data_IF_830771084808
#
_entry.id   IF_830771084808
#
_cell.length_a   1.000
_cell.length_b   1.000
_cell.length_c   1.000
_cell.angle_alpha   90.00
_cell.angle_beta   90.00
_cell.angle_gamma   90.00
#
_symmetry.space_group_name_H-M   'P 1'
#
loop_
_entity.id
_entity.type
_entity.pdbx_description
1 polymer ?
#
# COMPACT_ATOMS: atom_id res chain seq x y z
N UNK A 1 15.69 2.58 -33.02
CA UNK A 1 15.10 2.56 -31.84
C UNK A 1 13.28 3.02 -32.55
N UNK A 2 12.24 2.12 -31.38
CA UNK A 2 11.10 1.71 -31.18
C UNK A 2 10.62 2.81 -30.08
N UNK A 3 9.97 4.13 -30.86
CA UNK A 3 9.49 4.96 -30.30
C UNK A 3 7.89 4.65 -29.93
N UNK A 4 8.17 4.38 -28.35
CA UNK A 4 6.24 3.72 -27.41
C UNK A 4 5.79 4.45 -26.78
N UNK A 5 4.52 4.40 -26.38
CA UNK A 5 3.36 5.28 -25.72
C UNK A 5 3.43 7.04 -25.56
N UNK A 6 4.08 7.19 -24.57
CA UNK A 6 4.06 8.61 -24.13
C UNK A 6 5.60 8.83 -24.53
N UNK A 7 6.54 8.41 -25.06
CA UNK A 7 7.67 8.92 -25.47
C UNK A 7 7.30 9.50 -26.94
N UNK A 8 5.96 8.91 -27.70
CA UNK A 8 5.25 9.78 -28.92
C UNK A 8 5.81 11.42 -28.92
N UNK A 9 4.58 11.68 -27.35
CA UNK A 9 4.35 13.01 -27.13
C UNK A 9 5.55 13.58 -26.87
N UNK A 10 6.61 12.97 -26.15
CA UNK A 10 8.01 13.86 -26.53
C UNK A 10 8.81 14.51 -27.57
N UNK A 11 8.69 13.12 -28.70
CA UNK A 11 9.08 13.19 -30.19
C UNK A 11 8.33 14.46 -30.85
N UNK A 12 7.15 14.21 -30.75
CA UNK A 12 6.36 15.09 -31.42
C UNK A 12 6.41 16.40 -30.79
N UNK A 13 6.40 16.66 -29.45
CA UNK A 13 7.18 18.16 -29.01
C UNK A 13 8.19 18.69 -28.68
N UNK A 14 9.47 18.07 -28.91
CA UNK A 14 10.98 18.13 -29.52
C UNK A 14 10.12 18.61 -31.33
N UNK A 15 9.80 18.16 -32.16
CA UNK A 15 10.40 18.68 -33.33
C UNK A 15 8.84 19.45 -33.51
N UNK A 16 7.70 19.80 -32.69
CA UNK A 16 7.01 21.10 -32.62
C UNK A 16 7.81 22.69 -32.51
N UNK A 17 8.57 22.19 -31.01
CA UNK A 17 9.68 23.33 -31.26
C UNK A 17 10.38 23.67 -32.17
N UNK A 18 11.14 23.02 -33.31
CA UNK A 18 11.93 23.80 -34.28
C UNK A 18 11.10 23.82 -35.86
N UNK A 19 11.15 24.34 -36.75
CA UNK A 19 11.05 24.89 -37.85
C UNK A 19 10.11 25.36 -38.32
N UNK A 20 9.73 25.70 -40.03
CA UNK A 20 8.93 26.35 -40.36
C UNK A 20 7.22 26.33 -40.05
N UNK A 21 6.52 27.81 -39.16
CA UNK A 21 5.42 27.85 -38.96
C UNK A 21 4.33 26.80 -39.64
N UNK A 22 4.27 26.47 -40.74
CA UNK A 22 3.43 25.59 -41.26
C UNK A 22 3.21 24.43 -40.74
N UNK A 23 4.55 23.28 -40.72
CA UNK A 23 5.11 22.01 -39.74
C UNK A 23 4.73 22.72 -38.36
N UNK A 24 5.18 23.14 -37.65
CA UNK A 24 4.63 23.61 -36.49
C UNK A 24 3.66 23.52 -36.13
N UNK A 25 2.79 24.46 -37.14
CA UNK A 25 0.84 24.21 -37.03
C UNK A 25 0.86 22.93 -36.88
N UNK A 26 1.20 21.92 -37.78
CA UNK A 26 0.68 20.22 -38.07
C UNK A 26 1.06 19.68 -37.20
N UNK A 27 2.02 19.77 -36.34
CA UNK A 27 2.55 19.20 -35.52
C UNK A 27 2.36 19.47 -34.02
N UNK A 28 1.76 20.30 -33.98
CA UNK A 28 1.01 20.94 -32.41
C UNK A 28 -0.08 20.18 -32.69
N UNK A 29 -1.11 20.40 -33.61
CA UNK A 29 -2.36 19.52 -33.51
C UNK A 29 -2.37 17.74 -33.29
N UNK A 30 -1.20 17.64 -34.33
CA UNK A 30 -1.11 15.98 -33.60
C UNK A 30 -0.71 15.76 -32.11
N UNK A 31 0.22 16.93 -31.60
CA UNK A 31 0.56 16.69 -30.32
C UNK A 31 -1.25 16.95 -29.19
N UNK A 32 -1.82 17.99 -29.64
CA UNK A 32 -2.51 17.96 -28.98
C UNK A 32 -3.85 16.65 -28.90
N UNK A 33 -3.93 16.42 -30.16
CA UNK A 33 -4.63 14.99 -30.79
C UNK A 33 -4.18 13.70 -29.39
N UNK A 34 -2.97 13.41 -29.44
CA UNK A 34 -1.79 12.95 -28.68
C UNK A 34 -2.04 13.20 -27.40
N UNK A 35 -2.15 14.24 -26.60
CA UNK A 35 -2.50 14.72 -25.31
C UNK A 35 -3.72 14.49 -25.05
N UNK A 36 -4.78 14.03 -26.10
CA UNK A 36 -6.23 13.67 -25.77
C UNK A 36 -6.30 12.42 -25.15
N UNK A 37 -5.10 11.54 -25.29
CA UNK A 37 -5.01 9.57 -24.66
C UNK A 37 -4.65 10.35 -23.55
N UNK A 38 -3.42 10.84 -23.00
CA UNK A 38 -2.90 11.31 -22.09
C UNK A 38 -3.76 11.90 -20.68
N UNK A 39 -4.83 12.63 -20.89
CA UNK A 39 -5.82 13.39 -20.62
C UNK A 39 -6.88 12.24 -20.01
N UNK A 40 -7.03 11.19 -21.18
CA UNK A 40 -8.17 10.52 -21.15
C UNK A 40 -7.10 9.12 -19.82
N UNK A 41 -6.57 9.16 -20.02
CA UNK A 41 -5.65 7.93 -18.66
C UNK A 41 -5.34 9.18 -17.60
N UNK A 42 -5.19 9.58 -17.58
CA UNK A 42 -5.19 10.88 -16.20
C UNK A 42 -6.42 11.09 -15.63
N UNK A 43 -7.79 11.19 -16.26
CA UNK A 43 -8.79 11.04 -15.54
C UNK A 43 -9.69 10.14 -15.33
N UNK A 44 -9.29 9.05 -15.89
CA UNK A 44 -9.49 7.67 -15.30
C UNK A 44 -8.51 7.30 -13.98
N UNK A 45 -7.01 7.87 -14.18
CA UNK A 45 -6.07 7.33 -12.76
C UNK A 45 -6.74 8.43 -11.82
N UNK A 46 -6.69 9.90 -11.80
CA UNK A 46 -6.79 10.55 -10.74
C UNK A 46 -8.51 11.37 -10.02
N UNK A 47 -9.52 10.39 -10.86
CA UNK A 47 -10.73 10.81 -10.80
C UNK A 47 -11.57 9.66 -10.30
N UNK A 48 -10.93 7.89 -11.04
CA UNK A 48 -11.41 6.99 -10.61
C UNK A 48 -10.61 5.89 -9.45
N UNK A 49 -8.98 6.25 -9.59
CA UNK A 49 -8.12 5.60 -9.22
C UNK A 49 -7.79 3.75 -10.48
N UNK A 50 -8.29 4.56 -11.35
CA UNK A 50 -8.27 3.14 -12.32
C UNK A 50 -6.99 3.16 -13.67
N UNK A 51 -6.12 2.54 -13.51
CA UNK A 51 -5.08 2.89 -14.21
C UNK A 51 -5.74 2.17 -15.57
N UNK A 52 -6.12 2.18 -16.81
CA UNK A 52 -6.28 1.84 -18.11
C UNK A 52 -5.09 1.59 -18.73
N UNK A 53 -3.71 0.96 -18.66
CA UNK A 53 -2.74 0.71 -19.37
C UNK A 53 -2.18 -0.35 -19.92
N UNK A 54 -3.11 -1.14 -20.42
CA UNK A 54 -2.82 -2.40 -20.70
C UNK A 54 -1.45 -3.02 -21.86
N UNK A 55 -0.91 -1.40 -22.34
CA UNK A 55 0.31 -1.77 -23.67
C UNK A 55 1.69 -1.16 -23.02
N UNK A 56 1.24 -0.67 -21.95
CA UNK A 56 2.30 -0.05 -20.54
C UNK A 56 2.97 1.55 -21.04
N UNK A 57 1.99 1.97 -22.04
CA UNK A 57 1.69 3.60 -22.27
C UNK A 57 2.42 5.00 -22.05
N UNK A 58 1.84 4.73 -20.21
CA UNK A 58 1.55 5.66 -19.44
C UNK A 58 2.89 5.56 -18.78
N UNK A 59 2.87 6.98 -17.70
CA UNK A 59 3.95 7.09 -16.90
C UNK A 59 3.53 6.80 -15.55
N UNK A 60 2.72 6.23 -15.46
CA UNK A 60 2.55 5.56 -14.29
C UNK A 60 2.02 4.12 -13.73
N UNK A 61 3.00 3.17 -13.35
CA UNK A 61 2.53 1.56 -13.60
C UNK A 61 2.25 1.10 -12.03
N UNK A 62 1.57 -0.18 -12.04
CA UNK A 62 1.36 -0.81 -10.94
C UNK A 62 3.00 -1.69 -10.81
N UNK A 63 3.29 -1.73 -9.48
CA UNK A 63 4.20 -2.77 -9.17
C UNK A 63 3.85 -3.94 -9.11
N UNK A 64 4.79 -5.11 -8.76
CA UNK A 64 4.39 -6.02 -8.00
C UNK A 64 3.44 -6.38 -6.86
N UNK A 65 2.08 -6.35 -7.32
CA UNK A 65 1.12 -6.74 -5.92
C UNK A 65 1.42 -8.14 -4.66
N UNK A 66 1.93 -7.30 -3.76
CA UNK A 66 2.45 -8.29 -2.75
C UNK A 66 2.09 -9.38 -2.57
N UNK A 67 0.97 -9.60 -3.13
CA UNK A 67 0.04 -11.52 -2.76
C UNK A 67 -0.50 -11.71 -4.10
N UNK A 68 -0.46 -11.78 -5.11
CA UNK A 68 -1.18 -12.38 -6.39
C UNK A 68 0.00 -14.16 -6.29
N UNK A 69 -0.26 -14.79 -5.52
CA UNK A 69 -0.76 -16.11 -6.15
C UNK A 69 -1.53 -16.38 -7.03
N UNK A 70 -0.47 -17.08 -8.29
CA UNK A 70 -1.61 -17.47 -9.32
C UNK A 70 -2.00 -18.97 -9.31
N UNK A 71 -3.91 -18.44 -9.20
CA UNK A 71 -4.37 -19.96 -9.23
C UNK A 71 -4.06 -20.26 -10.28
N UNK A 72 -3.31 -21.70 -9.47
CA UNK A 72 -3.03 -23.19 -10.17
C UNK A 72 -4.50 -23.95 -10.50
N UNK A 73 -4.99 -24.27 -11.70
CA UNK A 73 -6.13 -25.24 -12.33
C UNK A 73 -6.27 -26.50 -10.92
N UNK A 74 -7.44 -26.08 -10.58
CA UNK A 74 -8.16 -27.25 -9.97
C UNK A 74 -7.74 -28.38 -10.40
N UNK A 75 -7.03 -29.42 -9.52
CA UNK A 75 -7.55 -30.99 -9.89
C UNK A 75 -8.34 -31.52 -9.25
N UNK A 76 -9.58 -31.95 -10.01
CA UNK A 76 -10.64 -33.19 -9.66
C UNK A 76 -10.08 -34.13 -8.99
N UNK A 77 -10.07 -34.65 -7.29
CA UNK A 77 -10.27 -35.75 -7.17
C UNK A 77 -11.42 -36.17 -5.96
N UNK A 78 -12.17 -37.03 -6.87
CA UNK A 78 -13.55 -37.61 -6.02
C UNK A 78 -13.17 -38.06 -4.38
N UNK A 79 -13.72 -37.72 -3.93
CA UNK A 79 -14.13 -38.87 -2.26
C UNK A 79 -15.72 -38.92 -2.19
N UNK A 80 -16.68 -40.45 -2.08
CA UNK A 80 -17.81 -40.34 -1.25
C UNK A 80 -17.80 -40.78 0.11
N UNK A 81 -18.15 -39.76 1.19
CA UNK A 81 -18.70 -40.13 2.36
C UNK A 81 -19.43 -39.37 2.97
N UNK A 82 -20.57 -40.05 3.71
CA UNK A 82 -21.53 -39.59 4.14
C UNK A 82 -21.32 -39.13 5.54
N UNK A 83 -21.30 -37.83 6.04
CA UNK A 83 -21.87 -37.83 7.59
C UNK A 83 -20.93 -37.22 8.17
N UNK A 84 -21.46 -35.91 8.11
CA UNK A 84 -20.94 -34.18 8.58
C UNK A 84 -19.47 -34.16 8.44
N UNK A 85 -19.12 -33.07 8.46
CA UNK A 85 -18.18 -31.76 7.84
C UNK A 85 -16.97 -32.45 8.20
N UNK A 86 -15.97 -32.66 6.31
CA UNK A 86 -14.93 -33.65 6.56
C UNK A 86 -13.40 -32.46 7.46
N UNK A 87 -12.60 -32.59 8.13
CA UNK A 87 -11.75 -31.92 8.10
C UNK A 87 -10.59 -30.92 7.38
N UNK A 88 -11.16 -30.88 6.17
CA UNK A 88 -11.01 -30.19 5.22
C UNK A 88 -11.81 -29.16 5.16
N UNK A 89 -13.29 -29.31 4.89
CA UNK A 89 -14.20 -28.51 4.97
C UNK A 89 -13.70 -27.58 5.85
N UNK A 90 -13.60 -28.00 7.48
CA UNK A 90 -13.13 -26.88 8.83
C UNK A 90 -11.79 -26.27 8.74
N UNK A 91 -11.32 -26.84 7.92
CA UNK A 91 -9.34 -25.96 7.63
C UNK A 91 -9.80 -25.15 6.16
N UNK A 92 -10.42 -25.64 5.71
CA UNK A 92 -10.95 -24.58 4.21
C UNK A 92 -11.63 -22.96 4.95
N UNK A 93 -12.93 -23.50 6.01
CA UNK A 93 -13.34 -22.45 7.12
C UNK A 93 -12.60 -21.81 7.75
N UNK A 94 -11.53 -22.34 8.24
CA UNK A 94 -10.46 -21.42 9.22
C UNK A 94 -9.04 -20.56 7.79
N UNK A 95 -8.97 -21.63 6.87
CA UNK A 95 -7.86 -20.78 5.95
C UNK A 95 -9.14 -19.69 5.26
N UNK A 96 -10.21 -19.62 4.81
CA UNK A 96 -11.35 -18.32 4.36
C UNK A 96 -11.43 -17.33 5.85
N UNK A 97 -11.09 -17.89 7.50
CA UNK A 97 -11.23 -16.64 8.26
C UNK A 97 -10.06 -16.16 8.06
N UNK A 98 -8.92 -17.24 7.71
CA UNK A 98 -7.51 -15.95 7.84
C UNK A 98 -7.05 -15.35 6.90
N UNK A 99 -7.63 -15.64 5.55
CA UNK A 99 -7.48 -14.78 4.56
C UNK A 99 -8.74 -13.29 4.31
N UNK A 100 -9.73 -14.07 4.78
CA UNK A 100 -10.54 -12.65 5.68
C UNK A 100 -9.96 -11.89 6.33
N UNK A 101 -9.36 -12.15 7.53
CA UNK A 101 -8.81 -11.75 8.51
C UNK A 101 -7.19 -10.84 7.90
N UNK A 102 -6.36 -11.78 7.01
CA UNK A 102 -4.99 -11.27 5.97
C UNK A 102 -5.74 -9.57 5.45
N UNK A 103 -6.91 -10.35 4.47
CA UNK A 103 -7.29 -9.54 3.75
C UNK A 103 -7.69 -8.15 4.10
N UNK A 104 -8.40 -8.01 5.82
CA UNK A 104 -8.30 -6.97 6.87
C UNK A 104 -7.19 -6.67 7.46
N UNK A 105 -5.93 -7.28 7.14
CA UNK A 105 -4.95 -6.96 7.93
C UNK A 105 -3.87 -5.76 7.21
N UNK A 106 -4.01 -6.05 5.73
CA UNK A 106 -3.39 -5.04 5.34
C UNK A 106 -3.96 -5.51 3.12
N UNK A 107 -4.97 -4.53 3.00
CA UNK A 107 -5.35 -5.41 1.53
C UNK A 107 -3.83 -4.84 0.75
N UNK A 108 -3.55 -5.85 0.09
CA UNK A 108 -2.23 -5.48 -0.44
C UNK A 108 -2.04 -4.47 -1.19
N UNK A 109 -1.27 -3.76 -0.61
CA UNK A 109 -1.40 -2.15 -1.17
C UNK A 109 -0.71 -2.05 -2.62
N UNK A 110 -1.36 -2.24 -3.37
CA UNK A 110 -1.41 -2.10 -4.97
C UNK A 110 -0.22 -0.96 -4.88
N UNK A 111 1.17 -1.41 -4.81
CA UNK A 111 2.24 -0.27 -5.05
C UNK A 111 2.54 0.60 -6.33
N UNK A 112 2.49 1.77 -6.48
CA UNK A 112 2.05 2.38 -8.01
C UNK A 112 3.78 3.11 -7.84
N UNK A 113 4.16 3.62 -8.92
CA UNK A 113 5.62 4.32 -9.15
C UNK A 113 5.75 4.90 -10.82
N UNK A 114 6.02 5.93 -10.52
CA UNK A 114 6.76 6.15 -11.85
C UNK A 114 7.67 5.40 -12.91
N UNK A 115 7.18 5.31 -13.82
CA UNK A 115 7.51 5.13 -15.01
C UNK A 115 8.66 6.34 -15.96
N UNK A 116 9.87 7.03 -15.08
CA UNK A 116 10.22 7.72 -15.78
C UNK A 116 10.42 8.01 -17.30
N UNK A 117 11.05 6.69 -17.97
CA UNK A 117 11.12 6.99 -18.93
C UNK A 117 10.12 6.91 -20.16
N UNK A 118 8.63 7.07 -19.33
CA UNK A 118 7.60 7.02 -20.46
C UNK A 118 6.97 8.66 -20.02
N UNK A 119 7.52 9.46 -19.38
CA UNK A 119 7.63 10.48 -18.67
C UNK A 119 8.09 11.88 -19.49
N UNK A 120 7.07 12.41 -20.23
CA UNK A 120 7.46 13.71 -20.98
C UNK A 120 8.23 14.75 -20.58
N UNK A 121 9.40 15.46 -21.18
CA UNK A 121 10.25 15.62 -20.50
C UNK A 121 10.07 17.70 -19.93
N UNK A 122 8.34 17.88 -20.82
CA UNK A 122 8.21 18.98 -20.54
C UNK A 122 6.94 19.12 -19.49
N UNK A 123 6.66 17.59 -18.78
CA UNK A 123 6.01 17.54 -17.53
C UNK A 123 7.15 17.27 -16.42
N UNK A 124 7.44 18.43 -15.35
CA UNK A 124 8.46 17.89 -14.57
C UNK A 124 8.09 16.55 -13.76
N UNK A 125 9.00 15.78 -13.20
CA UNK A 125 8.86 14.79 -12.22
C UNK A 125 7.64 15.20 -10.93
N UNK A 126 7.94 16.76 -10.44
CA UNK A 126 7.38 16.97 -9.39
C UNK A 126 5.59 17.12 -9.52
N UNK A 127 5.33 17.34 -10.82
CA UNK A 127 4.08 17.31 -11.16
C UNK A 127 3.41 15.80 -11.29
N UNK A 128 4.28 14.66 -11.99
CA UNK A 128 4.09 13.51 -11.83
C UNK A 128 3.69 12.71 -10.76
N UNK A 129 4.50 13.23 -9.54
CA UNK A 129 4.63 12.69 -8.32
C UNK A 129 2.98 13.26 -8.19
N UNK A 130 3.12 14.51 -8.05
CA UNK A 130 1.31 14.68 -7.52
C UNK A 130 -0.10 13.91 -8.38
N UNK A 131 0.36 13.65 -9.38
CA UNK A 131 -0.63 12.68 -10.37
C UNK A 131 -0.67 11.27 -9.77
N UNK A 132 0.69 11.06 -9.11
CA UNK A 132 0.54 9.58 -8.47
C UNK A 132 0.09 9.46 -7.25
N UNK A 133 0.92 10.21 -6.31
CA UNK A 133 -0.16 10.52 -4.85
C UNK A 133 -1.60 10.68 -5.07
N UNK A 134 -2.29 11.20 -5.85
CA UNK A 134 -3.57 11.71 -6.33
C UNK A 134 -4.48 10.48 -6.66
N UNK A 135 -4.02 9.83 -7.57
CA UNK A 135 -4.66 8.78 -8.04
C UNK A 135 -4.28 7.85 -6.92
N UNK A 136 -3.15 7.16 -5.96
CA UNK A 136 -3.30 6.35 -5.08
C UNK A 136 -3.93 6.45 -4.25
N UNK A 137 -4.22 7.70 -3.50
CA UNK A 137 -5.24 8.20 -2.90
C UNK A 137 -6.92 7.76 -2.95
N UNK A 138 -7.01 8.13 -4.47
CA UNK A 138 -8.66 7.72 -5.05
C UNK A 138 -8.52 6.02 -4.91
N UNK A 139 -7.42 5.42 -5.34
CA UNK A 139 -7.43 4.37 -5.79
C UNK A 139 -7.66 3.14 -4.17
N UNK A 140 -6.85 3.94 -3.06
CA UNK A 140 -6.95 3.56 -1.66
C UNK A 140 -8.49 3.34 -1.07
N UNK A 141 -9.29 4.94 -1.22
CA UNK A 141 -10.18 4.91 -1.09
C UNK A 141 -11.79 3.90 -1.67
N UNK A 142 -10.79 3.83 -2.87
CA UNK A 142 -12.54 2.80 -3.86
C UNK A 142 -11.96 1.54 -3.43
N UNK A 143 -10.94 0.96 -3.15
CA UNK A 143 -10.53 -0.43 -2.97
C UNK A 143 -11.68 -0.44 -1.21
N UNK A 144 -11.77 0.29 -0.47
CA UNK A 144 -12.50 -0.02 0.91
C UNK A 144 -13.74 0.46 0.95
N UNK A 145 -14.94 0.97 -0.09
CA UNK A 145 -15.98 1.30 -0.66
C UNK A 145 -16.52 0.27 -0.24
N UNK A 146 -16.05 -1.09 0.36
CA UNK A 146 -17.59 -2.10 0.10
C UNK A 146 -18.02 -1.67 1.77
N UNK A 147 -16.90 -0.89 2.71
CA UNK A 147 -17.74 -0.90 4.40
C UNK A 147 -17.98 0.73 4.20
N UNK A 148 -17.35 1.46 3.35
CA UNK A 148 -17.05 3.56 3.46
C UNK A 148 -18.47 4.05 2.30
N UNK A 149 -19.23 3.30 2.15
CA UNK A 149 -20.37 4.12 0.72
C UNK A 149 -21.29 4.62 1.52
N UNK A 150 -21.05 5.46 3.36
CA UNK A 150 -21.54 6.14 3.69
C UNK A 150 -21.13 7.62 4.07
N UNK A 151 -19.67 7.69 3.79
CA UNK A 151 -18.66 8.76 3.49
C UNK A 151 -18.26 9.60 2.72
N UNK A 152 -18.89 8.69 1.30
CA UNK A 152 -18.32 10.11 0.37
C UNK A 152 -17.30 9.81 -0.39
N UNK A 153 -17.40 10.39 -1.76
CA UNK A 153 -15.55 10.21 -1.91
C UNK A 153 -14.52 11.32 -1.66
N UNK A 154 -13.47 10.99 -2.24
CA UNK A 154 -12.17 11.76 -1.47
C UNK A 154 -11.96 13.17 -2.23
N UNK A 155 -12.78 13.24 -3.55
CA UNK A 155 -12.88 14.00 -4.16
C UNK A 155 -14.07 15.29 -3.88
N UNK A 156 -14.48 15.07 -2.58
CA UNK A 156 -15.60 16.01 -1.91
C UNK A 156 -16.96 16.02 -2.66
N UNK A 157 -17.29 14.96 -3.74
CA UNK A 157 -18.12 15.65 -4.78
C UNK A 157 -17.81 16.36 -5.95
N UNK A 158 -16.52 16.95 -6.09
CA UNK A 158 -15.99 17.86 -7.62
C UNK A 158 -15.50 17.12 -8.50
N UNK A 159 -16.02 16.03 -8.58
CA UNK A 159 -15.48 15.01 -9.59
C UNK A 159 -16.09 15.24 -11.22
N UNK A 160 -17.41 15.76 -11.36
CA UNK A 160 -17.53 16.31 -12.31
C UNK A 160 -16.78 17.97 -12.59
N UNK A 161 -16.80 18.54 -11.40
CA UNK A 161 -15.73 19.66 -11.87
C UNK A 161 -15.12 19.46 -12.29
N UNK A 162 -13.63 18.52 -11.70
CA UNK A 162 -12.41 18.50 -12.26
C UNK A 162 -12.51 17.80 -13.05
N UNK A 163 -13.49 16.60 -13.59
CA UNK A 163 -13.30 16.10 -15.56
C UNK A 163 -14.31 17.44 -16.03
N UNK A 164 -14.54 18.07 -16.04
CA UNK A 164 -14.78 19.66 -16.73
C UNK A 164 -13.52 20.16 -17.34
N UNK A 165 -12.89 20.59 -16.01
CA UNK A 165 -11.42 21.07 -15.93
C UNK A 165 -10.32 20.52 -16.92
N UNK A 166 -10.20 19.08 -16.54
CA UNK A 166 -9.32 18.03 -17.36
C UNK A 166 -9.90 17.83 -18.92
N UNK A 167 -11.17 18.01 -19.47
CA UNK A 167 -11.78 18.16 -20.01
C UNK A 167 -11.53 19.65 -21.10
N UNK A 168 -11.45 20.94 -20.12
CA UNK A 168 -11.16 22.14 -21.10
C UNK A 168 -9.80 22.04 -21.17
N UNK A 169 -8.78 21.30 -20.38
CA UNK A 169 -7.42 21.11 -20.83
C UNK A 169 -7.08 20.69 -22.04
N UNK A 170 -8.08 19.40 -22.10
CA UNK A 170 -7.41 18.77 -23.46
C UNK A 170 -8.31 19.65 -24.80
N UNK A 171 -9.40 20.68 -24.33
CA UNK A 171 -9.64 20.65 -25.90
C UNK A 171 -8.73 22.29 -26.14
N UNK A 172 -7.66 22.41 -25.49
CA UNK A 172 -6.38 23.44 -26.07
C UNK A 172 -5.78 22.81 -27.15
N UNK A 173 -5.49 24.31 -28.12
CA UNK A 173 -4.68 23.38 -29.28
C UNK A 173 -3.13 23.64 -28.93
N UNK A 174 -2.83 24.32 -27.77
CA UNK A 174 -1.32 24.29 -27.83
C UNK A 174 -1.58 23.80 -25.82
N UNK A 175 -0.22 22.71 -25.46
CA UNK A 175 -0.13 22.71 -24.14
C UNK A 175 0.59 23.64 -23.28
N UNK A 176 0.13 24.25 -22.36
CA UNK A 176 0.25 25.01 -21.04
C UNK A 176 0.35 24.08 -19.62
N UNK A 177 1.91 24.57 -19.28
CA UNK A 177 2.13 23.61 -18.24
C UNK A 177 2.04 23.88 -16.89
N UNK A 178 1.65 25.47 -17.18
CA UNK A 178 1.37 26.67 -16.09
C UNK A 178 -0.57 25.96 -16.04
N UNK A 179 -1.19 25.92 -16.77
CA UNK A 179 -2.61 25.44 -16.57
C UNK A 179 -2.67 24.17 -16.37
N UNK A 180 -2.27 23.13 -16.86
CA UNK A 180 -2.07 22.24 -16.35
C UNK A 180 -1.57 21.57 -15.10
N UNK A 181 -0.58 22.40 -14.82
CA UNK A 181 0.06 21.97 -12.92
C UNK A 181 -1.19 22.68 -12.45
N UNK A 182 -1.47 23.52 -12.53
CA UNK A 182 -2.69 24.72 -12.00
C UNK A 182 -3.85 23.80 -11.41
N UNK A 183 -4.77 22.83 -12.48
CA UNK A 183 -5.87 21.60 -12.43
C UNK A 183 -4.55 21.04 -11.19
N UNK A 184 -3.46 19.85 -11.73
CA UNK A 184 -3.02 19.26 -10.74
C UNK A 184 -3.37 19.21 -9.55
N UNK A 185 -2.71 20.38 -9.09
CA UNK A 185 -2.32 21.08 -7.69
C UNK A 185 -4.11 21.41 -7.07
N UNK A 186 -5.22 21.97 -7.87
CA UNK A 186 -6.18 22.25 -7.16
C UNK A 186 -6.67 21.14 -6.48
N UNK A 187 -6.56 19.69 -7.83
CA UNK A 187 -6.94 18.28 -7.60
C UNK A 187 -6.26 17.71 -6.07
N UNK A 188 -4.71 17.39 -6.36
CA UNK A 188 -4.17 17.32 -5.17
C UNK A 188 -4.35 17.60 -3.87
N UNK A 189 -4.26 19.25 -3.82
CA UNK A 189 -4.72 19.93 -2.37
C UNK A 189 -5.92 19.43 -2.11
N UNK A 190 -7.46 18.87 -2.52
CA UNK A 190 -8.77 18.74 -2.33
C UNK A 190 -8.61 17.38 -1.79
N UNK A 191 -8.05 16.60 -2.30
CA UNK A 191 -7.74 15.08 -2.03
C UNK A 191 -6.40 15.33 -0.78
N UNK A 192 -5.82 16.06 -0.34
CA UNK A 192 -4.74 16.20 0.66
C UNK A 192 -5.51 16.51 1.71
N UNK A 193 -6.49 17.50 1.67
CA UNK A 193 -7.23 18.10 2.88
C UNK A 193 -8.13 17.21 3.26
N UNK A 194 -8.81 16.28 2.48
CA UNK A 194 -9.69 15.40 2.70
C UNK A 194 -9.17 14.05 3.44
N UNK A 195 -7.86 13.51 3.00
CA UNK A 195 -6.67 12.73 3.59
C UNK A 195 -6.67 13.39 4.87
N UNK A 196 -6.54 14.30 5.36
CA UNK A 196 -5.54 15.09 6.76
C UNK A 196 -7.12 15.08 7.62
N UNK A 197 -8.45 15.07 7.40
CA UNK A 197 -9.48 15.23 7.96
C UNK A 197 -9.91 14.08 8.33
N UNK A 198 -9.93 12.68 7.70
CA UNK A 198 -10.26 11.26 7.93
C UNK A 198 -9.05 10.61 9.04
N UNK A 199 -7.85 11.33 8.14
CA UNK A 199 -6.39 10.77 9.37
C UNK A 199 -6.75 11.37 10.95
N UNK A 200 -6.78 12.92 10.92
CA UNK A 200 -6.83 13.45 12.02
C UNK A 200 -8.03 13.59 12.70
N UNK A 201 -9.29 13.87 12.26
CA UNK A 201 -10.32 13.94 12.79
C UNK A 201 -10.97 12.64 12.98
N UNK A 202 -11.21 11.57 12.46
CA UNK A 202 -11.97 11.02 12.21
C UNK A 202 -11.10 9.60 12.77
N UNK A 203 -9.58 9.01 12.66
CA UNK A 203 -9.44 8.13 12.67
C UNK A 203 -8.40 8.19 14.08
N UNK A 204 -8.01 9.33 14.66
CA UNK A 204 -7.41 9.57 15.99
C UNK A 204 -5.93 9.41 15.77
N UNK A 205 -5.40 9.65 14.58
CA UNK A 205 -3.96 9.86 14.44
C UNK A 205 -3.13 10.12 15.54
N UNK A 206 -3.49 11.20 16.65
CA UNK A 206 -2.83 11.72 17.68
C UNK A 206 -2.82 10.39 18.45
N UNK A 207 -4.01 9.93 18.93
CA UNK A 207 -4.26 8.58 19.84
C UNK A 207 -2.93 7.73 19.60
N UNK A 208 -3.35 6.78 18.27
CA UNK A 208 -2.38 6.42 17.60
C UNK A 208 -1.11 6.40 17.90
N UNK A 209 -0.45 7.81 17.41
CA UNK A 209 1.20 8.46 17.68
C UNK A 209 1.36 8.25 19.15
N UNK A 210 0.53 8.28 19.82
CA UNK A 210 0.65 8.06 21.48
C UNK A 210 0.94 6.93 21.83
N UNK A 211 0.05 5.72 20.91
CA UNK A 211 0.40 4.23 21.33
C UNK A 211 1.48 3.71 20.85
N UNK A 212 1.90 4.11 19.68
CA UNK A 212 3.04 3.91 19.21
C UNK A 212 4.27 4.05 20.20
N UNK A 213 4.08 5.73 20.57
CA UNK A 213 5.50 6.16 21.78
C UNK A 213 5.32 5.37 22.75
N UNK A 214 3.97 5.06 23.52
CA UNK A 214 3.93 4.04 24.83
C UNK A 214 4.14 2.66 24.68
N UNK A 215 4.09 2.23 23.37
CA UNK A 215 4.62 0.48 23.28
C UNK A 215 6.30 0.68 22.50
N UNK A 216 6.43 0.95 21.53
CA UNK A 216 7.80 1.00 21.18
C UNK A 216 8.63 1.96 21.64
N UNK A 217 8.55 3.31 22.10
CA UNK A 217 9.23 3.65 22.85
C UNK A 217 9.44 3.53 24.82
N UNK A 218 8.74 2.63 24.69
CA UNK A 218 8.89 2.24 26.00
C UNK A 218 7.96 3.27 27.49
N UNK A 219 6.91 4.43 26.49
CA UNK A 219 6.41 5.07 27.42
C UNK A 219 6.34 4.75 28.69
N UNK A 220 5.40 3.32 28.60
CA UNK A 220 4.31 2.31 29.67
C UNK A 220 5.95 2.12 30.47
N UNK A 221 6.52 2.62 30.92
CA UNK A 221 7.61 1.96 32.18
C UNK A 221 7.30 0.81 33.08
N UNK A 222 6.00 1.41 33.75
CA UNK A 222 5.33 0.07 34.78
C UNK A 222 5.07 -0.99 34.00
N UNK A 223 4.25 -0.59 33.20
CA UNK A 223 3.78 -1.62 32.28
C UNK A 223 4.54 -3.22 31.88
N UNK A 224 5.78 -2.17 31.12
CA UNK A 224 6.76 -3.13 30.85
C UNK A 224 7.56 -3.61 31.56
N UNK A 225 7.83 -3.31 33.15
CA UNK A 225 8.84 -3.71 34.23
C UNK A 225 7.72 -4.57 34.78
N UNK A 226 6.87 -5.07 34.87
CA UNK A 226 5.82 -5.78 35.08
C UNK A 226 5.70 -7.16 34.46
N UNK A 227 5.48 -6.65 32.81
CA UNK A 227 6.35 -7.69 31.58
C UNK A 227 7.48 -8.39 31.96
N UNK A 228 8.46 -7.73 32.01
CA UNK A 228 9.63 -8.10 32.17
C UNK A 228 9.56 -9.02 32.99
N UNK A 229 9.54 -9.12 34.50
CA UNK A 229 9.25 -9.49 36.09
C UNK A 229 8.68 -10.75 35.49
N UNK A 230 7.66 -11.00 34.83
CA UNK A 230 6.43 -12.03 34.63
C UNK A 230 7.60 -13.10 33.68
N UNK A 231 8.16 -12.23 32.12
CA UNK A 231 8.48 -13.23 31.05
C UNK A 231 10.01 -13.58 31.31
N UNK A 232 10.85 -12.76 32.20
CA UNK A 232 12.52 -13.35 32.31
C UNK A 232 12.82 -14.64 32.70
N UNK A 233 11.96 -15.53 32.70
CA UNK A 233 12.31 -16.65 32.94
C UNK A 233 12.01 -17.79 31.92
N UNK A 234 11.27 -17.20 30.60
CA UNK A 234 10.93 -17.90 29.57
C UNK A 234 11.73 -17.01 28.69
N UNK A 235 12.13 -15.86 28.53
CA UNK A 235 13.13 -15.38 27.26
C UNK A 235 14.59 -15.58 27.88
N UNK A 236 15.28 -15.15 28.79
CA UNK A 236 16.39 -16.26 29.13
C UNK A 236 16.87 -16.98 28.32
N UNK A 237 15.73 -18.51 27.83
CA UNK A 237 16.47 -19.47 27.17
C UNK A 237 16.44 -19.23 25.50
N UNK A 238 16.86 -20.19 24.71
CA UNK A 238 16.54 -19.75 23.39
C UNK A 238 14.72 -20.35 23.19
N UNK A 239 14.29 -19.59 22.11
CA UNK A 239 12.98 -19.37 21.65
C UNK A 239 12.48 -20.88 21.14
N UNK A 240 11.35 -21.42 21.51
CA UNK A 240 10.52 -22.16 20.84
C UNK A 240 9.19 -22.26 20.70
N UNK A 241 8.59 -23.11 19.62
CA UNK A 241 7.21 -22.76 19.11
C UNK A 241 6.42 -22.47 19.97
N UNK A 242 6.11 -22.61 21.11
CA UNK A 242 5.13 -21.87 22.39
C UNK A 242 5.71 -20.84 22.80
N UNK A 243 6.71 -20.25 22.59
CA UNK A 243 7.30 -18.60 23.13
C UNK A 243 6.35 -17.58 22.82
N UNK A 244 6.28 -17.53 21.28
CA UNK A 244 5.60 -16.32 20.63
C UNK A 244 4.15 -16.39 21.80
N UNK A 245 3.15 -17.50 21.89
CA UNK A 245 2.14 -17.45 22.81
C UNK A 245 2.15 -17.20 24.26
N UNK A 246 3.09 -18.02 24.79
CA UNK A 246 3.34 -17.83 26.39
C UNK A 246 3.52 -16.21 26.60
N UNK A 247 4.61 -15.47 25.62
CA UNK A 247 4.61 -14.42 26.15
C UNK A 247 3.33 -13.59 25.80
N UNK A 248 3.17 -13.61 24.91
CA UNK A 248 1.63 -12.78 24.88
C UNK A 248 0.60 -13.14 25.86
N UNK A 249 0.43 -14.55 26.62
CA UNK A 249 -0.36 -14.20 27.86
C UNK A 249 0.02 -13.63 28.66
N UNK A 250 1.93 -13.61 28.77
CA UNK A 250 2.38 -12.64 30.11
C UNK A 250 1.81 -11.34 30.09
N UNK A 251 2.16 -11.11 28.49
CA UNK A 251 1.79 -9.44 28.56
C UNK A 251 0.57 -9.19 28.68
N UNK A 252 -0.06 -10.02 28.76
CA UNK A 252 -2.00 -9.33 28.72
C UNK A 252 -1.73 -9.76 30.39
N UNK A 253 -1.31 -10.70 31.19
CA UNK A 253 -1.23 -10.80 32.82
C UNK A 253 -0.89 -9.61 33.19
N UNK A 254 0.57 -9.19 32.39
CA UNK A 254 1.28 -7.94 33.09
C UNK A 254 -0.04 -6.59 33.09
N UNK A 255 -0.17 -6.62 31.63
CA UNK A 255 -1.40 -5.35 31.26
C UNK A 255 -2.58 -5.40 32.38
N UNK A 256 -3.18 -5.99 33.15
CA UNK A 256 -4.49 -6.40 33.76
C UNK A 256 -3.63 -5.92 35.67
N UNK A 257 -2.63 -6.73 35.31
CA UNK A 257 -1.43 -6.29 36.49
C UNK A 257 -1.35 -4.45 36.86
N UNK A 258 -1.46 -3.82 36.07
CA UNK A 258 -1.43 -2.40 35.88
C UNK A 258 -2.60 -1.34 35.32
N UNK A 259 -3.84 -2.34 36.14
CA UNK A 259 -4.96 -1.62 35.69
C UNK A 259 -4.77 -1.02 34.51
N UNK A 260 -4.27 -1.33 33.15
CA UNK A 260 -4.60 -1.01 32.02
C UNK A 260 -5.85 -0.86 31.14
N UNK A 261 -6.99 0.50 31.53
CA UNK A 261 -8.02 0.58 31.36
C UNK A 261 -8.64 0.78 29.68
N UNK A 262 -7.30 0.12 28.69
CA UNK A 262 -8.05 -0.11 27.32
C UNK A 262 -7.98 -1.44 26.93
N UNK A 263 -9.17 -1.66 27.10
CA UNK A 263 -9.23 -3.27 26.28
C UNK A 263 -9.82 -3.43 25.22
N UNK A 264 -9.59 -2.26 24.20
CA UNK A 264 -9.57 -2.23 23.04
C UNK A 264 -8.15 -2.02 22.25
N UNK A 265 -7.32 -1.77 22.99
CA UNK A 265 -5.77 -1.56 22.56
C UNK A 265 -4.87 -2.72 22.89
N UNK A 266 -5.33 -3.85 23.28
CA UNK A 266 -4.43 -4.82 23.39
C UNK A 266 -4.32 -5.97 22.46
N UNK A 267 -5.76 -6.06 21.66
CA UNK A 267 -5.88 -6.95 20.36
C UNK A 267 -5.39 -6.23 19.28
N UNK A 268 -4.89 -4.74 19.59
CA UNK A 268 -4.00 -4.16 18.26
C UNK A 268 -2.44 -4.30 18.53
N UNK A 269 -2.01 -5.11 19.40
CA UNK A 269 -0.35 -5.52 19.67
C UNK A 269 -0.82 -6.76 20.22
N UNK A 270 0.93 -7.17 19.17
CA UNK A 270 1.06 -8.45 18.99
C UNK A 270 2.57 -8.89 19.51
N UNK A 271 3.41 -9.55 20.81
CA UNK A 271 4.13 -9.82 20.77
C UNK A 271 5.03 -10.98 19.74
N UNK A 272 5.91 -10.69 19.01
CA UNK A 272 6.63 -11.84 17.50
C UNK A 272 7.62 -12.07 18.03
N UNK A 273 7.88 -13.39 17.94
CA UNK A 273 9.55 -14.26 18.43
C UNK A 273 9.80 -14.82 17.21
N UNK A 274 11.28 -14.48 16.62
CA UNK A 274 11.84 -14.98 15.70
C UNK A 274 12.48 -16.54 15.98
N UNK A 275 12.10 -17.56 15.62
CA UNK A 275 13.06 -18.49 15.95
C UNK A 275 12.72 -19.55 14.88
N UNK A 276 14.29 -20.42 15.09
CA UNK A 276 14.37 -21.45 14.20
C UNK A 276 13.37 -22.54 14.06
N UNK A 277 12.61 -22.75 12.78
CA UNK A 277 11.91 -23.64 12.22
C UNK A 277 10.54 -23.22 11.84
N UNK A 278 10.38 -21.39 11.86
CA UNK A 278 9.46 -20.72 10.87
C UNK A 278 10.37 -20.38 9.63
N UNK A 279 10.22 -21.51 8.76
CA UNK A 279 10.34 -21.47 7.24
C UNK A 279 9.43 -21.15 6.56
N UNK A 280 9.87 -19.59 6.41
CA UNK A 280 9.23 -18.93 5.22
C UNK A 280 8.84 -20.13 4.24
N UNK A 281 7.38 -20.64 4.26
CA UNK A 281 6.95 -21.53 2.72
C UNK A 281 6.89 -20.73 1.85
N UNK A 282 7.84 -19.35 1.25
CA UNK A 282 8.22 -19.37 0.07
C UNK A 282 8.82 -20.09 -0.81
N UNK A 283 7.71 -20.67 -0.93
CA UNK A 283 7.83 -21.52 -2.90
C UNK A 283 9.43 -21.49 -3.65
N UNK A 284 10.28 -21.52 -3.15
CA UNK A 284 11.54 -21.54 -4.13
C UNK A 284 12.01 -22.37 -5.02
N UNK A 285 10.87 -22.23 -6.45
CA UNK A 285 11.40 -22.80 -7.91
C UNK A 285 13.02 -22.68 -7.93
N UNK A 286 13.80 -23.31 -7.94
CA UNK A 286 14.59 -23.53 -8.46
C UNK A 286 15.17 -22.57 -9.76
N UNK A 287 16.41 -21.63 -9.53
CA UNK A 287 16.92 -20.45 -10.50
C UNK A 287 17.93 -20.60 -10.33
N UNK A 288 19.43 -21.65 -10.67
CA UNK A 288 20.81 -21.06 -10.30
C UNK A 288 20.91 -19.35 -10.94
N UNK A 289 21.60 -19.02 -10.23
CA UNK A 289 22.02 -17.58 -9.88
C UNK A 289 22.66 -17.23 -8.75
N UNK A 290 24.00 -16.52 -8.94
CA UNK A 290 25.24 -16.64 -8.66
C UNK A 290 25.41 -15.95 -7.09
N UNK A 291 25.35 -16.73 -6.14
CA UNK A 291 25.05 -16.27 -4.67
C UNK A 291 25.60 -15.43 -3.80
N UNK A 292 24.82 -14.17 -3.63
CA UNK A 292 25.49 -13.91 -2.95
C UNK A 292 25.35 -14.27 -0.96
N UNK A 293 26.76 -14.15 -0.69
CA UNK A 293 27.18 -14.52 0.88
C UNK A 293 26.06 -14.06 1.90
N UNK A 294 24.64 -14.71 1.56
CA UNK A 294 24.40 -14.52 3.10
C UNK A 294 24.76 -15.35 4.69
N UNK A 295 25.54 -13.99 4.96
CA UNK A 295 25.83 -14.33 6.15
C UNK A 295 25.10 -15.67 7.20
N UNK A 296 25.28 -16.72 7.79
CA UNK A 296 24.31 -17.02 8.64
C UNK A 296 23.81 -16.31 9.60
N UNK A 297 21.97 -15.67 9.93
CA UNK A 297 21.88 -15.45 10.61
C UNK A 297 22.16 -16.40 12.25
N UNK A 298 22.90 -15.83 13.21
CA UNK A 298 23.54 -16.93 13.85
C UNK A 298 21.78 -17.13 15.05
N UNK A 299 21.49 -18.45 15.34
CA UNK A 299 20.75 -18.39 15.79
C UNK A 299 20.02 -17.38 17.36
N UNK A 300 19.03 -16.93 17.53
CA UNK A 300 19.12 -15.81 18.85
C UNK A 300 19.62 -16.61 20.05
N UNK A 301 20.32 -16.34 20.55
CA UNK A 301 21.01 -16.93 22.20
C UNK A 301 20.18 -16.82 22.90
N UNK A 302 19.13 -16.16 22.98
CA UNK A 302 17.92 -16.14 24.00
C UNK A 302 16.39 -15.07 23.25
N UNK A 303 15.48 -15.85 24.00
CA UNK A 303 14.02 -15.63 23.51
C UNK A 303 14.24 -13.72 23.53
N UNK A 304 14.53 -13.04 24.46
CA UNK A 304 14.72 -11.45 24.65
C UNK A 304 15.69 -11.05 22.96
N UNK A 305 16.38 -11.73 22.79
CA UNK A 305 17.33 -11.29 21.76
C UNK A 305 16.38 -11.39 19.99
N UNK A 306 15.22 -12.16 19.94
CA UNK A 306 14.08 -13.00 19.51
C UNK A 306 12.81 -11.89 19.35
N UNK A 307 13.00 -11.51 20.49
CA UNK A 307 11.12 -10.59 21.16
C UNK A 307 11.16 -9.05 19.83
N UNK A 308 9.97 -9.24 19.03
CA UNK A 308 9.45 -7.73 18.68
C UNK A 308 8.23 -7.94 19.10
N UNK A 309 7.71 -6.35 18.62
CA UNK A 309 6.57 -5.87 18.37
C UNK A 309 5.91 -5.62 17.33
N UNK A 310 4.21 -6.02 16.90
CA UNK A 310 3.74 -5.78 15.85
C UNK A 310 2.92 -4.89 16.39
N UNK A 311 2.20 -4.05 15.34
CA UNK A 311 1.43 -3.13 15.71
C UNK A 311 0.17 -3.15 14.79
N UNK A 312 -0.74 -3.70 14.72
CA UNK A 312 -2.06 -3.71 14.08
C UNK A 312 -2.72 -2.32 13.42
N UNK A 313 -2.13 -1.71 12.49
CA UNK A 313 -2.59 -0.26 12.28
C UNK A 313 -3.94 -0.66 11.67
N UNK A 314 -4.62 0.40 11.87
CA UNK A 314 -6.51 0.40 11.12
C UNK A 314 -6.10 1.35 10.20
N UNK A 315 -7.04 0.97 9.09
CA UNK A 315 -7.07 2.38 7.74
C UNK A 315 -8.15 3.27 8.40
N UNK A 316 -7.38 4.62 7.99
CA UNK A 316 -6.42 5.05 7.08
C UNK A 316 -4.90 5.06 7.34
N UNK A 317 -4.28 4.93 8.42
CA UNK A 317 -3.29 5.21 9.18
C UNK A 317 -2.14 4.52 8.37
N UNK A 318 -2.80 2.99 7.97
CA UNK A 318 -1.29 2.38 7.58
C UNK A 318 -0.72 3.38 6.21
N UNK A 319 -1.36 4.28 5.80
CA UNK A 319 -0.40 5.21 4.56
C UNK A 319 0.66 6.06 5.57
N UNK A 320 0.63 6.06 6.93
CA UNK A 320 2.08 6.97 7.39
C UNK A 320 2.62 5.55 8.04
N UNK A 321 2.24 5.07 8.67
CA UNK A 321 2.61 3.77 9.77
C UNK A 321 3.10 2.54 8.09
N UNK A 322 3.60 2.74 7.25
CA UNK A 322 3.78 1.69 6.46
C UNK A 322 4.85 0.52 7.42
N UNK A 323 4.71 -0.54 7.13
CA UNK A 323 5.61 -1.89 7.52
C UNK A 323 6.94 -1.16 7.86
N UNK A 324 7.70 -0.94 6.84
CA UNK A 324 8.68 0.22 6.39
C UNK A 324 9.23 1.29 7.87
N UNK A 325 8.43 1.17 8.12
CA UNK A 325 8.05 2.55 9.38
C UNK A 325 8.35 1.95 10.66
N UNK A 326 7.30 0.61 10.56
CA UNK A 326 7.11 0.31 11.80
C UNK A 326 8.39 -0.80 12.37
N UNK A 327 9.19 -1.48 11.44
CA UNK A 327 10.25 -2.27 11.76
C UNK A 327 11.68 -1.32 11.94
N UNK A 328 11.36 0.02 12.21
CA UNK A 328 12.60 0.76 12.09
C UNK A 328 12.50 1.30 14.18
#
# INVERSE_FOLDING_TARGET
MYIHGCQILETVHRHSCGGLPPVRSALEKILAVCHGVMYKQLSAWMLHGLLLDQHEEFFIKQGPSSGSVASQPEEEEDDLGIGGLTGKQLRELQDLRLIEEENMLAPSLKQFSLRVEMLPSYIPVRVAEKILFVGESVQMFENQSVSLARKGSILKNQEDTFAAELHRLKQQPLFSLVDFESVVDWIRSTVAEHLWKLMVEESDLIGQLKIIKDFYLLGRGELFQAFIDTAQHMLKTPPIAVTEHDVNVAFQQSAHKVLLDDDNLLPLLHLTIEYYGKEHKDGSQAREGPSRELSPREAPTSGWAALGLSYKVQWPLHILFTPAVLEK
#
